data_IF_573722362015
#
_entry.id   IF_573722362015
#
_cell.length_a   1.000
_cell.length_b   1.000
_cell.length_c   1.000
_cell.angle_alpha   90.00
_cell.angle_beta   90.00
_cell.angle_gamma   90.00
#
_symmetry.space_group_name_H-M   'P 1'
#
loop_
_entity.id
_entity.type
_entity.pdbx_description
1 polymer ?
#
# COMPACT_ATOMS: atom_id res chain seq x y z
N UNK A 1 -11.42 -5.71 -14.42
CA UNK A 1 -9.86 -5.40 -15.12
C UNK A 1 -8.98 -6.96 -14.78
N UNK A 2 -7.97 -7.41 -15.95
CA UNK A 2 -7.37 -8.78 -16.29
C UNK A 2 -5.89 -8.26 -15.54
N UNK A 3 -5.36 -8.45 -14.52
CA UNK A 3 -3.97 -7.80 -13.94
C UNK A 3 -3.52 -9.51 -13.83
N UNK A 4 -2.10 -9.70 -14.02
CA UNK A 4 -1.83 -10.93 -14.24
C UNK A 4 -1.08 -10.40 -12.16
N UNK A 5 -0.55 -12.11 -11.56
CA UNK A 5 -0.51 -12.23 -10.59
C UNK A 5 0.89 -11.23 -9.88
N UNK A 6 1.65 -10.73 -11.06
CA UNK A 6 2.63 -9.86 -10.70
C UNK A 6 3.44 -9.00 -12.16
N UNK A 7 2.42 -8.02 -11.85
CA UNK A 7 2.38 -6.82 -13.17
C UNK A 7 3.45 -6.94 -13.27
N UNK A 8 3.62 -6.28 -14.75
CA UNK A 8 5.14 -5.11 -14.55
C UNK A 8 4.42 -3.63 -14.49
N UNK A 9 5.67 -2.58 -14.22
CA UNK A 9 5.76 -1.77 -14.32
C UNK A 9 5.14 -0.87 -15.20
N UNK A 10 5.35 -1.45 -16.67
CA UNK A 10 4.29 -0.96 -17.61
C UNK A 10 3.11 -1.20 -17.93
N UNK A 11 2.82 -2.07 -17.58
CA UNK A 11 1.00 -2.37 -16.96
C UNK A 11 0.35 -1.29 -16.30
N UNK A 12 1.05 -1.36 -15.33
CA UNK A 12 0.22 -0.20 -14.21
C UNK A 12 0.46 1.11 -14.73
N UNK A 13 1.89 1.85 -15.09
CA UNK A 13 1.79 3.09 -15.40
C UNK A 13 0.72 3.08 -16.44
N UNK A 14 0.51 2.35 -17.77
CA UNK A 14 -0.31 2.06 -18.83
C UNK A 14 -2.42 2.70 -18.56
N UNK A 15 -2.18 2.03 -16.81
CA UNK A 15 -3.77 1.97 -16.21
C UNK A 15 -3.50 3.51 -15.18
N UNK A 16 -2.26 4.15 -15.08
CA UNK A 16 -2.34 5.16 -14.28
C UNK A 16 -2.54 6.05 -15.29
N UNK A 17 -1.72 6.01 -16.54
CA UNK A 17 -1.67 7.08 -17.36
C UNK A 17 -3.51 7.32 -18.02
N UNK A 18 -4.17 6.76 -17.75
CA UNK A 18 -5.51 7.09 -17.61
C UNK A 18 -6.88 7.37 -16.78
N UNK A 19 -6.23 6.81 -15.83
CA UNK A 19 -7.11 6.73 -14.46
C UNK A 19 -5.91 7.83 -13.40
N UNK A 20 -4.73 7.85 -13.26
CA UNK A 20 -4.18 8.74 -12.14
C UNK A 20 -4.21 7.73 -10.60
N UNK A 21 -4.60 6.63 -10.96
CA UNK A 21 -4.51 6.11 -9.11
C UNK A 21 -4.56 3.95 -9.98
N UNK A 22 -4.41 3.86 -8.92
CA UNK A 22 -4.52 1.95 -9.13
C UNK A 22 -5.61 1.75 -8.24
N UNK A 23 -6.95 0.50 -8.67
CA UNK A 23 -7.33 0.14 -8.18
C UNK A 23 -7.43 -1.34 -8.76
N UNK A 24 -7.08 -2.29 -7.51
CA UNK A 24 -6.36 -3.51 -8.12
C UNK A 24 -7.38 -4.45 -6.98
N UNK A 25 -8.05 -3.90 -6.57
CA UNK A 25 -9.03 -4.74 -5.57
C UNK A 25 -10.27 -6.02 -6.84
N UNK A 26 -10.01 -6.75 -6.10
CA UNK A 26 -10.65 -8.44 -6.51
C UNK A 26 -9.62 -8.80 -7.94
N UNK A 27 -8.52 -8.27 -8.19
CA UNK A 27 -7.56 -8.95 -8.97
C UNK A 27 -6.72 -10.21 -8.19
N UNK A 28 -6.16 -10.77 -8.97
CA UNK A 28 -5.30 -11.90 -8.91
C UNK A 28 -3.99 -11.20 -8.39
N UNK A 29 -3.55 -10.23 -8.23
CA UNK A 29 -2.19 -8.94 -7.58
C UNK A 29 -1.56 -10.18 -6.74
N UNK A 30 -0.34 -10.59 -6.63
CA UNK A 30 0.13 -11.02 -5.76
C UNK A 30 1.64 -10.41 -5.39
N UNK A 31 1.82 -9.42 -6.07
CA UNK A 31 3.29 -8.23 -6.15
C UNK A 31 3.52 -7.56 -7.01
N UNK A 32 3.86 -6.26 -6.50
CA UNK A 32 3.84 -5.04 -7.08
C UNK A 32 5.22 -5.08 -7.64
N UNK A 33 5.75 -4.58 -9.08
CA UNK A 33 6.82 -3.89 -9.33
C UNK A 33 7.67 -2.98 -8.17
N UNK A 34 9.34 -3.21 -8.31
CA UNK A 34 9.96 -2.34 -7.70
C UNK A 34 9.79 -0.98 -8.22
N UNK A 35 9.67 -0.19 -7.09
CA UNK A 35 9.81 1.50 -7.62
C UNK A 35 8.85 1.62 -7.56
N UNK A 36 8.00 1.49 -7.83
CA UNK A 36 6.48 1.98 -8.19
C UNK A 36 6.18 3.05 -7.32
N UNK A 37 5.28 4.29 -8.30
CA UNK A 37 4.95 5.36 -7.84
C UNK A 37 3.63 5.55 -8.56
N UNK A 38 2.93 5.95 -7.49
CA UNK A 38 1.08 6.26 -7.69
C UNK A 38 1.00 7.47 -7.34
N UNK A 39 0.65 8.30 -8.55
CA UNK A 39 0.13 9.78 -8.12
C UNK A 39 -0.96 9.78 -6.89
N UNK A 40 -1.83 8.79 -7.73
CA UNK A 40 -2.97 8.81 -6.86
C UNK A 40 -3.16 8.02 -5.52
N UNK A 41 -4.50 7.68 -5.62
CA UNK A 41 -4.02 6.28 -4.49
C UNK A 41 -3.79 4.87 -4.93
N UNK A 42 -3.74 3.93 -4.23
CA UNK A 42 -3.64 2.18 -4.51
C UNK A 42 -3.80 1.72 -3.56
N UNK A 43 -5.16 0.95 -3.93
CA UNK A 43 -6.19 0.08 -3.51
C UNK A 43 -5.86 -1.70 -3.54
N UNK A 44 -5.49 -1.94 -2.42
CA UNK A 44 -5.32 -3.38 -2.56
C UNK A 44 -6.18 -4.10 -1.43
N UNK A 45 -7.34 -3.89 -1.31
CA UNK A 45 -8.00 -4.16 -0.27
C UNK A 45 -8.63 -5.82 -0.60
N UNK A 46 -8.66 -7.00 -0.06
CA UNK A 46 -8.93 -7.83 -0.26
C UNK A 46 -7.78 -8.73 -1.10
N UNK A 47 -6.88 -8.26 -1.68
CA UNK A 47 -6.39 -9.03 -2.64
C UNK A 47 -5.38 -10.37 -1.72
N UNK A 48 -4.56 -10.86 -2.71
CA UNK A 48 -3.43 -11.75 -1.83
C UNK A 48 -2.22 -11.51 -2.26
N UNK A 49 -1.63 -10.14 -2.03
CA UNK A 49 -0.85 -9.27 -1.71
C UNK A 49 0.28 -9.74 -0.29
N UNK A 50 1.15 -10.14 -0.68
CA UNK A 50 1.72 -10.34 1.06
C UNK A 50 2.84 -9.21 1.04
N UNK A 51 3.62 -8.58 0.23
CA UNK A 51 4.55 -7.37 0.27
C UNK A 51 4.57 -6.51 -0.46
N UNK A 52 4.35 -5.63 0.20
CA UNK A 52 4.77 -3.86 -0.85
C UNK A 52 6.72 -4.09 -1.29
N UNK A 53 6.71 -3.67 -2.44
CA UNK A 53 8.06 -3.37 -2.97
C UNK A 53 8.99 -2.52 -2.42
N UNK A 54 10.31 -2.33 -2.23
CA UNK A 54 10.76 -1.09 -1.34
C UNK A 54 10.50 -0.26 -2.59
N UNK A 55 11.21 1.33 -1.88
CA UNK A 55 10.86 2.78 -2.24
C UNK A 55 9.60 3.13 -3.14
N UNK A 56 8.46 2.28 -2.41
CA UNK A 56 6.80 2.27 -3.13
C UNK A 56 6.53 3.99 -2.41
N UNK A 57 6.09 5.10 -3.36
CA UNK A 57 5.46 6.18 -3.20
C UNK A 57 4.00 6.14 -3.63
N UNK A 58 3.50 6.55 -2.69
CA UNK A 58 1.57 6.63 -3.14
C UNK A 58 1.21 8.32 -2.69
N UNK A 59 0.89 8.59 -3.48
CA UNK A 59 1.14 10.33 -3.32
C UNK A 59 -0.92 10.69 -2.93
N UNK A 60 -1.80 9.49 -2.92
CA UNK A 60 -2.62 9.75 -2.29
C UNK A 60 -3.22 8.47 -1.31
N UNK A 61 -4.21 7.93 -1.19
CA UNK A 61 -4.63 6.97 -0.10
C UNK A 61 -3.79 5.74 -0.49
N UNK A 62 -3.13 4.98 0.50
CA UNK A 62 -3.07 3.63 0.75
C UNK A 62 -3.77 2.66 1.28
N UNK A 63 -4.72 1.73 1.05
CA UNK A 63 -5.56 0.81 0.96
C UNK A 63 -5.33 -1.09 1.21
N UNK A 64 -5.26 -0.88 2.19
CA UNK A 64 -4.47 -2.49 2.70
C UNK A 64 -5.68 -3.70 2.87
N UNK A 65 -6.96 -2.92 3.70
CA UNK A 65 -7.81 -3.71 4.42
C UNK A 65 -7.57 -5.37 3.82
N UNK A 66 -7.45 -6.02 4.66
CA UNK A 66 -8.07 -7.68 4.27
C UNK A 66 -6.74 -8.36 3.89
N UNK A 67 -5.52 -7.54 3.42
CA UNK A 67 -4.27 -8.36 3.19
C UNK A 67 -3.91 -9.04 3.64
N UNK A 68 -3.34 -10.25 3.31
CA UNK A 68 -2.03 -10.73 3.85
C UNK A 68 -0.87 -10.28 4.50
N UNK A 69 -0.59 -9.02 4.28
CA UNK A 69 0.80 -7.79 4.28
C UNK A 69 0.83 -8.01 6.19
N UNK A 70 2.30 -8.41 6.21
CA UNK A 70 2.77 -8.69 7.53
C UNK A 70 3.77 -7.78 7.95
N UNK A 71 4.08 -7.20 7.25
CA UNK A 71 5.38 -5.80 7.15
C UNK A 71 5.00 -4.98 6.08
N UNK A 72 5.57 -3.48 6.46
CA UNK A 72 5.61 -2.50 5.82
C UNK A 72 6.92 -2.40 5.17
N UNK A 73 7.19 -1.92 3.85
CA UNK A 73 8.78 -1.91 3.72
C UNK A 73 9.24 -0.58 4.07
N UNK A 74 10.46 -0.26 4.82
CA UNK A 74 11.42 1.00 5.14
C UNK A 74 10.82 1.91 3.48
N UNK A 75 11.28 3.33 4.29
CA UNK A 75 10.64 4.36 3.53
C UNK A 75 9.55 4.21 2.72
N UNK A 76 8.77 3.12 3.23
CA UNK A 76 7.37 3.96 2.49
C UNK A 76 7.01 5.10 2.93
N UNK A 77 6.35 5.64 1.62
CA UNK A 77 5.87 7.51 1.55
C UNK A 77 4.36 7.14 1.21
N UNK A 78 3.20 7.52 1.96
CA UNK A 78 1.73 7.70 1.68
C UNK A 78 1.36 9.43 2.05
N UNK A 79 0.97 10.02 0.92
CA UNK A 79 0.34 11.24 0.92
C UNK A 79 -0.91 11.24 1.71
N UNK A 80 -1.73 10.87 1.26
CA UNK A 80 -2.87 10.59 2.05
C UNK A 80 -2.99 10.08 2.58
N UNK A 81 -4.37 8.93 3.24
CA UNK A 81 -4.30 7.85 4.03
C UNK A 81 -3.70 6.58 4.36
N UNK A 82 -3.47 6.03 5.25
CA UNK A 82 -2.92 4.34 5.45
C UNK A 82 -4.02 3.59 5.77
N UNK A 83 -4.61 2.53 5.48
CA UNK A 83 -5.78 2.03 6.05
C UNK A 83 -4.95 0.45 5.87
N UNK A 84 -4.99 0.17 7.33
CA UNK A 84 -4.28 -1.10 7.51
C UNK A 84 -5.40 -1.98 8.30
N UNK A 85 -6.55 -1.63 8.41
CA UNK A 85 -7.60 -2.28 9.33
C UNK A 85 -7.59 -3.72 8.80
N UNK A 86 -7.61 -5.37 9.82
CA UNK A 86 -7.96 -6.43 9.49
C UNK A 86 -6.63 -6.81 9.02
N UNK A 87 -5.52 -6.09 9.15
CA UNK A 87 -4.23 -6.35 8.23
C UNK A 87 -3.28 -7.59 9.76
N UNK A 88 -2.48 -8.31 9.30
CA UNK A 88 -1.30 -8.81 10.62
C UNK A 88 -0.26 -7.97 10.55
N UNK A 89 0.03 -6.61 10.23
CA UNK A 89 1.33 -5.76 10.59
C UNK A 89 1.07 -5.91 12.57
N UNK A 90 2.51 -6.05 12.99
CA UNK A 90 2.59 -5.50 14.11
C UNK A 90 2.69 -4.18 14.52
N UNK A 91 4.03 -4.27 13.87
CA UNK A 91 5.01 -3.09 13.81
C UNK A 91 4.77 -2.29 12.66
N UNK A 92 4.96 -0.59 13.00
CA UNK A 92 5.53 0.26 11.58
C UNK A 92 6.98 0.45 11.57
N UNK A 93 7.41 0.60 10.27
CA UNK A 93 8.65 1.05 10.56
C UNK A 93 8.92 2.36 10.85
N UNK A 94 10.23 2.23 10.88
CA UNK A 94 10.93 4.07 11.62
C UNK A 94 10.79 5.11 10.25
N UNK A 95 10.65 4.56 9.10
CA UNK A 95 10.96 5.63 8.00
C UNK A 95 9.59 5.59 7.28
N UNK A 96 7.98 5.60 7.85
CA UNK A 96 7.28 5.69 7.59
C UNK A 96 6.52 7.06 7.14
N UNK A 97 6.19 7.63 6.21
CA UNK A 97 6.01 8.61 6.13
C UNK A 97 4.66 8.57 5.63
N UNK A 98 3.29 9.09 6.34
CA UNK A 98 1.88 9.21 6.26
C UNK A 98 1.77 10.65 5.87
N UNK A 99 0.72 11.50 5.30
CA UNK A 99 0.41 12.90 5.65
C UNK A 99 -0.86 12.52 6.02
N UNK A 100 -1.55 11.95 6.05
CA UNK A 100 -2.94 12.21 6.58
C UNK A 100 -3.18 11.32 7.38
N UNK A 101 -4.44 10.29 7.75
CA UNK A 101 -4.95 9.49 9.07
C UNK A 101 -4.38 8.01 8.55
N UNK A 102 -4.08 7.71 9.67
CA UNK A 102 -3.50 5.52 9.50
C UNK A 102 -5.00 5.90 10.17
N UNK A 103 -5.28 4.21 10.00
CA UNK A 103 -6.29 3.44 10.14
C UNK A 103 -6.00 1.93 10.40
N UNK A 104 -5.90 1.77 11.71
CA UNK A 104 -5.17 0.95 12.52
C UNK A 104 -6.36 -0.49 13.22
N UNK A 105 -7.18 -0.35 13.26
CA UNK A 105 -8.37 -1.07 13.92
C UNK A 105 -8.17 -2.25 13.10
N UNK A 106 -8.57 -3.45 14.15
CA UNK A 106 -8.56 -4.77 13.57
C UNK A 106 -7.30 -5.02 13.34
N UNK A 107 -6.47 -4.49 13.46
CA UNK A 107 -4.37 -4.50 12.86
C UNK A 107 -3.87 -5.28 14.09
N UNK A 108 -3.26 -6.06 13.45
CA UNK A 108 -2.07 -6.58 15.09
C UNK A 108 -1.27 -6.04 15.71
N UNK A 109 -1.19 -4.25 15.52
CA UNK A 109 -0.45 -3.68 15.82
C UNK A 109 -0.15 -3.66 17.34
N UNK A 110 0.82 -4.09 18.08
CA UNK A 110 1.07 -3.94 19.23
C UNK A 110 2.10 -2.91 20.16
N UNK A 111 2.35 -1.57 18.91
CA UNK A 111 3.66 -1.43 19.57
C UNK A 111 3.35 0.04 18.42
N UNK A 112 2.86 1.34 18.77
CA UNK A 112 2.86 2.53 17.61
C UNK A 112 4.49 2.50 17.99
N UNK A 113 5.46 2.73 16.92
CA UNK A 113 6.44 3.20 17.61
C UNK A 113 6.36 4.67 16.84
N UNK A 114 7.32 5.29 17.18
CA UNK A 114 7.89 6.99 16.75
C UNK A 114 6.80 7.17 15.69
N UNK A 115 6.02 7.48 15.04
CA UNK A 115 5.35 8.16 13.72
C UNK A 115 5.40 9.48 13.89
N UNK A 116 6.47 10.05 13.12
CA UNK A 116 6.77 11.71 13.46
C UNK A 116 6.03 12.03 12.05
N UNK A 117 6.13 11.56 11.14
CA UNK A 117 5.39 11.97 9.70
C UNK A 117 4.20 11.57 9.70
N UNK A 118 3.27 11.53 10.66
CA UNK A 118 1.38 11.37 10.98
C UNK A 118 0.69 12.21 10.62
N UNK A 119 0.55 12.56 9.67
CA UNK A 119 0.14 14.08 9.97
C UNK A 119 -1.82 13.82 10.21
#
# INVERSE_FOLDING_TARGET
>A
MNISEKPTLEELNAIMERTGYLDLRGTAIQQLPDNLTVGGYLDLEGTAIQQLPDNLTVGGCLYLRGTAIQQLPDNLTVGGWLDLKGTAIQQLPDNLTVGGYLYIGGAAIQELADISAVG
#
